data_IF_549783882335
#
_entry.id   IF_549783882335
#
_cell.length_a   1.000
_cell.length_b   1.000
_cell.length_c   1.000
_cell.angle_alpha   90.00
_cell.angle_beta   90.00
_cell.angle_gamma   90.00
#
_symmetry.space_group_name_H-M   'P 1'
#
loop_
_entity.id
_entity.type
_entity.pdbx_description
1 polymer ?
#
# COMPACT_ATOMS: atom_id res chain seq x y z
N UNK A 1 -2.75 0.34 7.71
CA UNK A 1 -3.18 -1.18 7.87
C UNK A 1 -4.58 -0.68 6.22
N UNK A 2 -4.30 -2.03 5.62
CA UNK A 2 -5.41 -1.84 4.76
C UNK A 2 -6.95 -2.48 4.94
N UNK A 3 -8.08 -1.43 4.91
CA UNK A 3 -9.43 -1.42 5.54
C UNK A 3 -9.91 -2.86 5.28
N UNK A 4 -9.72 -3.12 4.01
CA UNK A 4 -10.19 -4.68 3.52
C UNK A 4 -9.91 -5.82 4.72
N UNK A 5 -8.74 -6.05 4.89
CA UNK A 5 -8.18 -7.08 6.07
C UNK A 5 -9.09 -6.49 7.21
N UNK A 6 -9.33 -5.31 7.47
CA UNK A 6 -9.78 -5.09 8.77
C UNK A 6 -11.35 -5.30 8.70
N UNK A 7 -12.12 -5.25 7.84
CA UNK A 7 -13.05 -5.78 7.35
C UNK A 7 -13.46 -7.35 7.70
N UNK A 8 -12.38 -8.25 6.71
CA UNK A 8 -11.84 -9.46 7.20
C UNK A 8 -12.07 -9.96 8.12
N UNK A 9 -11.30 -9.65 9.28
CA UNK A 9 -10.94 -9.71 10.35
C UNK A 9 -12.30 -10.10 11.50
N UNK A 10 -12.95 -8.63 11.33
CA UNK A 10 -14.22 -8.55 11.55
C UNK A 10 -15.73 -9.54 10.83
N UNK A 11 -15.62 -9.62 10.02
CA UNK A 11 -16.76 -10.90 9.23
C UNK A 11 -16.56 -11.89 9.50
N UNK A 12 -15.12 -12.09 9.95
CA UNK A 12 -14.69 -13.99 9.99
C UNK A 12 -14.37 -14.28 11.48
N UNK A 13 -14.85 -13.41 12.17
CA UNK A 13 -14.78 -13.44 14.22
C UNK A 13 -13.28 -13.79 14.22
N UNK A 14 -12.67 -12.78 13.89
CA UNK A 14 -11.20 -12.29 14.63
C UNK A 14 -11.24 -11.07 14.81
N UNK A 15 -12.46 -10.41 16.08
CA UNK A 15 -12.79 -9.31 16.57
C UNK A 15 -11.33 -9.26 17.91
N UNK A 16 -10.92 -10.41 18.08
CA UNK A 16 -10.35 -10.76 19.60
C UNK A 16 -8.94 -9.58 18.39
N UNK A 17 -8.21 -10.22 17.41
CA UNK A 17 -7.43 -9.49 17.35
C UNK A 17 -7.65 -7.73 16.82
N UNK A 18 -8.43 -7.34 16.09
CA UNK A 18 -9.26 -5.96 16.61
C UNK A 18 -8.77 -5.26 17.66
N UNK A 19 -9.48 -6.04 18.60
CA UNK A 19 -9.32 -5.26 20.22
C UNK A 19 -7.63 -5.64 20.48
N UNK A 20 -7.34 -6.54 20.10
CA UNK A 20 -5.33 -6.52 20.54
C UNK A 20 -5.06 -5.39 20.02
N UNK A 21 -5.07 -4.64 18.77
CA UNK A 21 -4.77 -3.62 17.53
C UNK A 21 -4.93 -2.24 18.61
N UNK A 22 -6.23 -2.01 19.20
CA UNK A 22 -6.64 -1.01 19.82
C UNK A 22 -5.81 -0.93 20.58
N UNK A 23 -5.95 -1.87 21.74
CA UNK A 23 -4.81 -1.52 22.82
C UNK A 23 -3.57 -1.58 22.69
N UNK A 24 -3.17 -2.14 21.60
CA UNK A 24 -1.41 -1.80 21.28
C UNK A 24 -1.43 -0.37 20.66
N UNK A 25 -2.00 0.09 20.36
CA UNK A 25 -2.42 2.21 19.89
C UNK A 25 -2.46 2.74 20.66
N UNK A 26 -3.58 2.18 21.52
CA UNK A 26 -3.82 3.07 22.98
C UNK A 26 -2.71 3.41 23.80
N UNK A 27 -1.96 2.36 23.86
CA UNK A 27 -0.87 2.29 24.66
C UNK A 27 0.58 2.89 24.27
N UNK A 28 0.48 3.34 22.16
CA UNK A 28 1.46 3.78 22.29
C UNK A 28 2.29 2.82 21.44
N UNK A 29 2.26 1.53 21.53
CA UNK A 29 3.02 0.57 21.22
C UNK A 29 2.96 0.41 19.35
N UNK A 30 2.19 0.34 19.26
CA UNK A 30 2.01 0.90 17.27
C UNK A 30 1.56 2.10 16.95
N UNK A 31 1.94 2.48 15.61
CA UNK A 31 0.90 3.55 14.69
C UNK A 31 0.56 2.94 13.95
N UNK A 32 -0.74 3.32 13.53
CA UNK A 32 -1.62 2.96 12.13
C UNK A 32 -1.00 3.62 11.17
N UNK A 33 -1.04 3.20 10.00
CA UNK A 33 -0.92 4.22 8.51
C UNK A 33 -1.67 4.21 7.77
N UNK A 34 -2.17 4.94 7.31
CA UNK A 34 -3.08 5.50 6.05
C UNK A 34 -2.48 4.50 4.95
N UNK A 35 -3.22 4.20 3.55
CA UNK A 35 -2.93 3.36 2.76
C UNK A 35 -4.50 3.60 1.77
N UNK A 36 -4.22 2.99 0.66
CA UNK A 36 -5.64 2.64 -0.44
C UNK A 36 -6.77 1.42 0.12
N UNK A 37 -7.64 1.36 0.02
CA UNK A 37 -9.02 1.03 0.73
C UNK A 37 -8.49 -1.03 -0.04
N UNK A 38 -8.40 -0.92 -1.31
CA UNK A 38 -8.45 -2.42 -1.75
C UNK A 38 -6.96 -2.46 -2.22
N UNK A 39 -6.18 -1.62 -1.79
CA UNK A 39 -4.74 -1.97 -2.30
C UNK A 39 -4.27 -1.63 -3.71
N UNK A 40 -4.66 -0.43 -4.38
CA UNK A 40 -4.43 -0.43 -5.78
C UNK A 40 -3.44 0.56 -5.96
N UNK A 41 -2.56 0.56 -7.32
CA UNK A 41 -1.48 1.42 -7.52
C UNK A 41 -1.87 2.55 -7.52
N UNK A 42 -2.04 3.17 -6.92
CA UNK A 42 -1.89 4.60 -6.78
C UNK A 42 -1.93 6.01 -7.66
N UNK A 43 -0.57 5.68 -7.97
CA UNK A 43 -0.02 6.09 -9.35
C UNK A 43 -0.67 6.24 -10.48
N UNK A 44 -1.15 5.17 -10.58
CA UNK A 44 -1.92 4.49 -12.23
C UNK A 44 -3.04 4.72 -12.12
N UNK A 45 -4.00 5.04 -10.85
CA UNK A 45 -5.21 5.43 -11.00
C UNK A 45 -6.23 7.01 -11.35
N UNK A 46 -7.16 7.53 -11.86
CA UNK A 46 -7.51 9.15 -11.76
C UNK A 46 -7.19 9.29 -10.41
N UNK A 47 -6.80 11.04 -10.13
CA UNK A 47 -6.53 11.45 -8.76
C UNK A 47 -7.87 11.13 -7.97
N UNK A 48 -8.98 11.54 -8.49
CA UNK A 48 -10.33 11.20 -7.93
C UNK A 48 -10.56 9.74 -7.23
N UNK A 49 -9.84 8.83 -7.85
CA UNK A 49 -10.16 7.03 -7.86
C UNK A 49 -9.06 7.55 -6.60
N UNK A 50 -7.71 7.95 -6.46
CA UNK A 50 -6.93 7.60 -5.19
C UNK A 50 -7.39 8.29 -3.86
N UNK A 51 -7.67 9.79 -4.12
CA UNK A 51 -8.76 10.59 -3.34
C UNK A 51 -9.94 9.48 -2.73
N UNK A 52 -10.90 8.90 -3.16
CA UNK A 52 -11.62 7.73 -2.78
C UNK A 52 -11.10 6.98 -2.17
N UNK A 53 -10.38 6.22 -2.61
CA UNK A 53 -9.59 4.82 -2.06
C UNK A 53 -9.09 5.14 -0.59
N UNK A 54 -8.11 6.38 -0.53
CA UNK A 54 -7.86 6.94 0.61
C UNK A 54 -8.35 7.09 1.79
N UNK A 55 -9.67 7.47 1.61
CA UNK A 55 -11.22 7.92 2.47
C UNK A 55 -11.82 6.49 2.35
N UNK A 56 -11.75 5.75 1.94
CA UNK A 56 -12.67 4.78 2.04
C UNK A 56 -11.60 3.61 3.41
N UNK A 57 -11.01 3.88 3.31
CA UNK A 57 -9.50 3.13 3.85
C UNK A 57 -9.62 3.60 5.05
N UNK A 58 -9.59 4.88 5.21
CA UNK A 58 -9.77 5.86 6.49
C UNK A 58 -11.58 5.71 6.90
N UNK A 59 -12.15 5.78 6.35
CA UNK A 59 -13.66 5.58 6.99
C UNK A 59 -13.74 4.07 7.65
N UNK A 60 -13.59 2.77 6.49
CA UNK A 60 -13.53 1.92 7.23
C UNK A 60 -12.90 1.36 8.32
N UNK A 61 -11.46 1.84 8.32
CA UNK A 61 -10.92 1.47 9.44
C UNK A 61 -11.55 2.32 10.89
N UNK A 62 -11.80 3.25 10.75
CA UNK A 62 -12.29 4.13 11.77
C UNK A 62 -13.63 3.53 12.43
N UNK A 63 -14.26 2.25 11.69
CA UNK A 63 -15.09 1.99 11.91
C UNK A 63 -15.11 0.73 12.86
N UNK A 64 -13.72 0.52 12.86
CA UNK A 64 -13.20 -0.64 13.74
C UNK A 64 -12.19 -0.82 14.48
N UNK A 65 -11.19 0.67 14.63
CA UNK A 65 -10.32 0.60 15.32
C UNK A 65 -10.36 2.05 15.72
N UNK A 66 -10.30 2.20 17.13
CA UNK A 66 -10.21 3.62 17.86
C UNK A 66 -8.97 4.28 18.12
N UNK A 67 -9.59 5.46 17.68
CA UNK A 67 -8.63 6.33 17.02
C UNK A 67 -7.42 5.95 15.96
N UNK A 68 -8.27 5.94 14.78
CA UNK A 68 -7.43 5.26 13.71
C UNK A 68 -7.34 7.00 12.72
N UNK A 69 -6.64 7.24 13.15
CA UNK A 69 -6.09 8.64 12.53
C UNK A 69 -4.38 8.87 12.30
N UNK A 70 -4.23 8.18 11.11
CA UNK A 70 -2.82 7.80 10.88
C UNK A 70 -2.23 9.60 10.43
N UNK A 71 -1.08 9.81 11.16
CA UNK A 71 0.05 10.62 10.87
C UNK A 71 0.58 10.30 9.66
N UNK A 72 0.89 8.82 8.80
CA UNK A 72 1.79 8.64 8.00
C UNK A 72 0.68 7.80 6.87
N UNK A 73 1.35 7.68 5.25
CA UNK A 73 0.84 7.63 4.61
C UNK A 73 1.68 6.16 4.28
N UNK A 74 1.52 4.99 4.02
CA UNK A 74 1.92 3.63 2.96
C UNK A 74 1.19 3.86 1.51
N UNK A 75 1.69 4.00 0.78
CA UNK A 75 1.09 4.16 -0.93
C UNK A 75 1.32 2.38 -0.65
N UNK A 76 0.50 1.81 -1.15
CA UNK A 76 0.06 0.01 -1.38
C UNK A 76 1.26 0.15 -2.37
N UNK A 77 2.16 -1.07 -1.92
CA UNK A 77 3.54 -1.68 -2.70
C UNK A 77 4.75 -0.28 -2.74
N UNK A 78 4.45 0.63 -1.81
CA UNK A 78 5.90 1.76 -1.85
C UNK A 78 5.52 2.65 -3.16
N UNK A 79 4.26 2.58 -4.23
CA UNK A 79 4.19 3.00 -5.18
C UNK A 79 4.28 4.54 -5.24
N UNK A 80 4.86 4.87 -5.53
CA UNK A 80 4.48 6.55 -5.59
C UNK A 80 5.20 7.03 -6.99
N UNK A 81 4.10 8.33 -7.28
CA UNK A 81 5.15 9.27 -8.23
C UNK A 81 3.94 10.69 -7.47
N UNK A 82 5.03 12.53 -7.80
CA UNK A 82 4.30 13.51 -7.50
C UNK A 82 2.84 13.18 -7.51
N UNK A 83 2.04 12.95 -8.42
CA UNK A 83 0.42 13.13 -8.85
C UNK A 83 0.07 12.45 -7.11
N UNK A 84 0.76 11.54 -6.48
CA UNK A 84 -0.47 11.24 -5.16
C UNK A 84 0.04 12.21 -3.86
N UNK A 85 1.13 13.14 -4.06
CA UNK A 85 1.33 13.97 -2.97
C UNK A 85 0.14 14.89 -2.42
N UNK A 86 -0.96 15.62 -3.07
CA UNK A 86 -1.80 16.31 -3.29
C UNK A 86 -3.00 15.12 -2.33
N UNK A 87 -2.99 14.53 -2.73
CA UNK A 87 -4.19 13.48 -2.28
C UNK A 87 -3.86 13.21 -0.65
N UNK A 88 -2.37 12.85 -0.30
CA UNK A 88 -2.06 12.41 0.53
C UNK A 88 -1.91 13.83 1.86
N UNK A 89 -1.69 14.91 1.01
CA UNK A 89 -1.69 15.74 1.92
C UNK A 89 -3.25 16.20 2.57
N UNK A 90 -4.08 16.26 1.32
CA UNK A 90 -5.64 16.84 1.47
C UNK A 90 -5.71 15.54 2.78
N UNK A 91 -5.54 14.14 2.72
CA UNK A 91 -6.02 13.66 3.91
C UNK A 91 -5.76 13.41 5.11
N UNK A 92 -4.37 14.83 5.46
CA UNK A 92 -4.43 15.42 6.44
C UNK A 92 -3.06 14.35 7.13
N UNK A 93 -2.33 13.59 6.30
CA UNK A 93 -0.88 13.07 6.38
C UNK A 93 0.22 13.99 6.41
N UNK A 94 1.26 13.66 7.43
CA UNK A 94 2.41 14.56 7.82
C UNK A 94 3.43 13.61 7.30
N UNK A 95 3.75 12.48 7.22
CA UNK A 95 4.63 12.22 6.76
C UNK A 95 3.89 10.68 5.40
N UNK A 96 5.41 10.56 4.70
CA UNK A 96 5.10 9.57 3.49
C UNK A 96 6.31 8.45 3.25
N UNK A 97 6.11 7.06 3.09
CA UNK A 97 7.40 6.07 3.16
C UNK A 97 7.12 5.88 2.02
N UNK A 98 8.79 6.23 1.25
CA UNK A 98 8.88 5.75 0.15
C UNK A 98 10.52 4.53 -0.01
N UNK A 99 10.16 3.80 -1.02
CA UNK A 99 11.23 2.92 -1.33
C UNK A 99 12.99 3.67 -1.69
N UNK A 100 13.33 3.06 -0.87
CA UNK A 100 15.11 3.82 -0.70
C UNK A 100 15.27 3.86 -2.46
N UNK A 101 15.26 3.43 -3.32
CA UNK A 101 15.34 3.51 -4.89
C UNK A 101 14.82 5.34 -5.19
N UNK A 102 13.62 5.71 -5.14
CA UNK A 102 12.99 6.97 -5.32
C UNK A 102 14.12 8.01 -4.32
N UNK A 103 14.97 7.61 -3.47
CA UNK A 103 15.78 9.10 -3.28
C UNK A 103 16.87 9.35 -4.24
N UNK A 104 16.76 10.57 -4.38
CA UNK A 104 17.46 11.48 -5.34
C UNK A 104 18.66 12.16 -5.12
N UNK A 105 18.89 12.51 -3.54
CA UNK A 105 19.89 12.84 -2.66
C UNK A 105 21.07 11.87 -1.88
N UNK A 106 21.69 12.54 -1.15
CA UNK A 106 22.68 11.63 -0.42
C UNK A 106 21.66 10.79 0.62
N UNK A 107 21.80 9.50 0.93
CA UNK A 107 20.84 8.85 2.06
C UNK A 107 20.76 9.22 3.11
N UNK A 108 19.42 9.77 3.78
CA UNK A 108 19.82 10.81 4.99
C UNK A 108 19.45 9.92 5.82
N UNK A 109 20.28 10.00 6.96
CA UNK A 109 20.30 9.58 8.26
C UNK A 109 20.17 10.33 9.53
N UNK A 110 20.37 11.56 9.49
CA UNK A 110 20.20 12.23 10.31
C UNK A 110 18.99 13.43 10.07
N UNK A 111 18.40 13.98 9.14
CA UNK A 111 17.60 14.77 9.37
C UNK A 111 16.51 13.98 8.28
N UNK A 112 15.32 14.04 8.47
CA UNK A 112 13.90 14.18 7.31
C UNK A 112 13.72 14.93 6.54
N UNK A 113 14.32 15.11 5.10
CA UNK A 113 13.56 15.64 3.59
C UNK A 113 12.02 15.58 3.57
N UNK A 114 12.05 16.77 2.95
CA UNK A 114 10.29 17.06 2.47
C UNK A 114 10.17 17.12 1.45
N UNK A 115 9.09 17.00 0.51
CA UNK A 115 8.14 17.48 -0.32
C UNK A 115 7.96 18.70 -0.39
N UNK A 116 7.18 19.51 -1.15
CA UNK A 116 6.23 20.51 -1.31
C UNK A 116 4.87 20.23 -2.28
N UNK A 117 4.28 20.77 -1.54
CA UNK A 117 3.32 20.99 -2.74
C UNK A 117 2.06 22.80 -2.21
N UNK A 118 2.03 23.40 -2.91
CA UNK A 118 1.68 24.48 -2.56
C UNK A 118 1.59 25.65 -1.24
N UNK A 119 2.84 25.62 -1.09
CA UNK A 119 3.14 25.98 0.82
C UNK A 119 2.90 24.69 1.45
N UNK A 120 2.52 23.43 1.64
CA UNK A 120 2.47 22.64 2.84
C UNK A 120 3.90 21.77 2.16
N UNK A 121 4.19 21.04 3.15
CA UNK A 121 5.16 20.17 3.08
C UNK A 121 4.82 18.95 4.07
N UNK A 122 5.33 17.86 3.01
CA UNK A 122 5.18 15.81 2.90
C UNK A 122 7.02 15.85 3.73
N UNK A 123 6.92 15.50 4.67
CA UNK A 123 7.96 14.28 4.82
C UNK A 123 8.12 13.11 4.70
N UNK A 124 9.35 12.62 3.86
CA UNK A 124 9.73 11.50 3.33
C UNK A 124 10.40 10.75 4.09
N UNK A 125 10.37 9.82 4.13
CA UNK A 125 10.85 8.85 5.03
C UNK A 125 11.32 7.42 3.75
N UNK A 126 12.35 7.26 3.86
CA UNK A 126 12.97 6.34 3.07
C UNK A 126 13.03 4.89 3.82
N UNK A 127 12.70 3.83 2.99
CA UNK A 127 12.67 2.49 3.33
C UNK A 127 14.15 1.71 3.54
N UNK A 128 14.77 1.42 3.89
CA UNK A 128 16.00 0.47 3.71
C UNK A 128 15.81 -0.43 2.96
N UNK A 129 16.19 -0.52 1.61
CA UNK A 129 15.56 -1.70 0.60
C UNK A 129 16.61 -3.04 0.82
N UNK A 130 18.08 -2.53 1.46
CA UNK A 130 18.80 -3.77 1.22
C UNK A 130 18.52 -4.35 2.62
N UNK A 131 18.44 -3.73 3.74
CA UNK A 131 18.24 -4.39 4.96
C UNK A 131 17.09 -4.60 4.84
N UNK A 132 16.22 -4.28 4.97
CA UNK A 132 14.54 -4.84 4.57
C UNK A 132 14.20 -6.13 4.09
N UNK A 133 15.02 -6.31 2.63
CA UNK A 133 15.53 -7.29 1.76
C UNK A 133 15.83 -8.48 2.33
N UNK A 134 17.08 -8.86 3.52
CA UNK A 134 17.70 -9.12 4.32
C UNK A 134 17.18 -10.16 5.15
N UNK A 135 15.74 -9.15 5.86
CA UNK A 135 14.83 -9.41 6.68
C UNK A 135 14.07 -10.51 6.34
N UNK A 136 13.71 -10.28 4.94
CA UNK A 136 12.23 -10.74 3.71
C UNK A 136 12.82 -12.30 3.59
N UNK A 137 14.21 -12.26 2.99
CA UNK A 137 14.20 -13.59 2.55
C UNK A 137 15.71 -14.04 3.49
N UNK A 138 15.22 -13.61 4.57
CA UNK A 138 16.25 -14.92 5.94
C UNK A 138 17.80 -15.07 5.57
N UNK A 139 18.10 -13.94 5.08
CA UNK A 139 19.39 -13.54 4.57
C UNK A 139 20.30 -12.86 5.75
N UNK A 140 19.76 -12.38 7.31
CA UNK A 140 20.53 -11.92 8.20
C UNK A 140 20.00 -12.62 9.40
N UNK A 141 20.41 -12.41 10.53
CA UNK A 141 20.01 -12.80 11.68
C UNK A 141 19.69 -11.61 12.92
N UNK A 142 18.92 -12.06 13.80
CA UNK A 142 18.67 -10.55 14.62
C UNK A 142 20.14 -10.11 15.11
N UNK A 143 20.87 -10.87 15.47
CA UNK A 143 22.38 -10.26 15.82
C UNK A 143 22.73 -9.90 14.92
N UNK A 144 22.91 -9.91 13.72
CA UNK A 144 23.51 -9.50 12.68
C UNK A 144 22.71 -7.98 12.20
N UNK A 145 21.63 -8.00 12.12
CA UNK A 145 20.78 -6.98 12.27
C UNK A 145 21.12 -6.23 13.11
N UNK A 146 20.70 -6.03 14.93
CA UNK A 146 21.03 -5.17 15.98
C UNK A 146 22.81 -4.81 15.62
N UNK A 147 23.61 -6.11 15.60
CA UNK A 147 24.91 -4.73 15.12
C UNK A 147 25.17 -3.82 13.89
N UNK A 148 24.48 -4.32 12.81
CA UNK A 148 24.47 -3.17 11.76
C UNK A 148 23.64 -2.10 12.18
N UNK A 149 22.56 -2.29 12.96
CA UNK A 149 22.09 -0.68 13.46
C UNK A 149 22.79 -0.21 14.11
N UNK A 150 23.67 -1.05 15.06
CA UNK A 150 24.19 -0.29 16.12
C UNK A 150 25.88 0.51 15.34
N UNK A 151 26.09 -0.24 14.45
CA UNK A 151 27.26 0.60 13.51
C UNK A 151 26.77 1.69 12.91
N UNK A 152 25.26 1.63 13.00
CA UNK A 152 25.38 3.13 11.81
C UNK A 152 25.23 4.36 13.05
N UNK A 153 24.99 4.47 14.43
CA UNK A 153 25.02 5.25 15.22
C UNK A 153 26.79 5.54 15.66
N UNK A 154 27.78 4.81 15.30
CA UNK A 154 29.09 4.98 15.42
C UNK A 154 29.62 6.31 15.33
N UNK A 155 29.48 7.00 16.00
CA UNK A 155 29.74 8.70 15.61
C UNK A 155 29.50 10.15 16.11
N UNK A 156 28.32 9.68 17.39
CA UNK A 156 28.16 10.71 17.73
C UNK A 156 26.89 11.46 18.00
N UNK A 157 26.26 11.22 16.47
CA UNK A 157 25.45 11.66 16.30
C UNK A 157 24.41 10.72 15.99
N UNK A 158 22.70 10.92 16.14
CA UNK A 158 21.80 10.05 16.26
C UNK A 158 21.28 10.00 14.77
N UNK A 159 21.54 8.55 14.01
CA UNK A 159 20.96 8.11 13.18
C UNK A 159 19.78 7.39 13.24
N UNK A 160 18.97 7.48 12.13
CA UNK A 160 17.83 6.63 12.04
C UNK A 160 17.95 5.66 10.76
N UNK A 161 17.42 4.06 10.90
CA UNK A 161 17.18 3.04 9.83
C UNK A 161 15.84 2.86 9.89
N UNK A 162 14.65 2.37 8.63
CA UNK A 162 13.33 2.39 8.68
C UNK A 162 13.46 1.04 7.81
N UNK A 163 12.70 -0.29 8.52
CA UNK A 163 13.11 -1.04 7.50
C UNK A 163 11.30 -1.45 7.51
N UNK A 164 10.79 -1.99 6.29
CA UNK A 164 9.37 -2.37 6.08
C UNK A 164 9.50 -3.63 5.04
N UNK A 165 8.59 -4.24 5.33
CA UNK A 165 8.09 -5.61 4.82
C UNK A 165 6.80 -6.21 4.91
N UNK A 166 6.18 -7.26 3.91
CA UNK A 166 4.86 -7.75 4.32
C UNK A 166 5.48 -8.45 6.22
N UNK A 167 3.96 -8.16 6.44
CA UNK A 167 3.42 -8.50 7.95
C UNK A 167 3.49 -10.44 7.92
N UNK A 168 3.45 -10.89 6.71
CA UNK A 168 3.59 -12.46 6.46
C UNK A 168 4.60 -12.90 6.35
N UNK A 169 5.80 -12.02 6.25
CA UNK A 169 7.22 -12.52 6.44
C UNK A 169 7.36 -12.91 7.88
N UNK A 170 7.07 -12.83 8.81
CA UNK A 170 6.62 -13.44 10.17
C UNK A 170 5.80 -14.33 10.75
N UNK A 171 5.95 -15.27 10.00
CA UNK A 171 5.23 -16.81 10.40
C UNK A 171 4.56 -17.51 9.60
N UNK A 172 4.03 -16.40 8.32
CA UNK A 172 3.19 -17.27 7.27
C UNK A 172 4.68 -17.49 6.01
N UNK A 173 5.12 -16.44 5.15
CA UNK A 173 5.98 -17.12 4.47
C UNK A 173 7.15 -17.70 5.10
N UNK A 174 7.62 -17.31 6.44
CA UNK A 174 8.90 -17.89 7.06
C UNK A 174 8.28 -18.24 8.29
N UNK A 175 8.14 -19.19 8.07
CA UNK A 175 7.78 -20.28 9.69
C UNK A 175 8.65 -19.87 10.69
N UNK A 176 8.07 -19.72 12.06
CA UNK A 176 8.76 -19.50 13.60
C UNK A 176 9.33 -18.01 13.13
N UNK A 177 9.81 -17.20 12.11
CA UNK A 177 10.27 -15.90 12.02
C UNK A 177 9.99 -14.91 13.00
N UNK A 178 8.73 -14.67 13.59
CA UNK A 178 8.03 -13.74 14.38
C UNK A 178 8.79 -14.24 15.59
N UNK A 179 9.54 -15.35 16.11
CA UNK A 179 10.04 -16.27 16.90
C UNK A 179 11.90 -15.82 17.18
N UNK A 180 12.42 -16.25 15.61
CA UNK A 180 14.07 -16.26 15.43
C UNK A 180 14.31 -14.78 15.38
N UNK A 181 13.57 -14.60 14.50
CA UNK A 181 13.60 -12.97 14.37
C UNK A 181 13.07 -11.87 15.19
N UNK A 182 12.04 -11.55 14.86
CA UNK A 182 11.45 -10.27 15.79
C UNK A 182 11.20 -10.47 17.03
N UNK A 183 11.30 -11.51 18.11
CA UNK A 183 10.84 -11.56 19.47
C UNK A 183 12.08 -11.09 19.78
N UNK A 184 13.02 -12.21 19.28
CA UNK A 184 14.97 -12.03 19.45
C UNK A 184 15.19 -10.30 19.41
N UNK A 185 14.94 -9.50 18.30
CA UNK A 185 15.57 -8.40 18.20
C UNK A 185 14.61 -7.28 19.44
N UNK A 186 13.21 -7.75 19.75
CA UNK A 186 12.60 -7.38 21.01
C UNK A 186 13.33 -7.54 22.66
N UNK A 187 13.69 -8.72 22.34
CA UNK A 187 14.07 -9.10 23.42
C UNK A 187 15.72 -8.35 23.88
N UNK A 188 16.41 -7.96 23.09
CA UNK A 188 17.67 -7.85 23.14
C UNK A 188 17.84 -5.89 23.16
N UNK A 189 16.58 -5.33 22.68
CA UNK A 189 16.54 -3.79 22.74
C UNK A 189 15.71 -3.79 24.07
N UNK A 190 15.31 -5.13 24.86
CA UNK A 190 14.73 -4.27 26.88
C UNK A 190 16.43 -3.96 27.34
N UNK A 191 15.73 -3.12 28.30
CA UNK A 191 17.24 -2.37 29.38
C UNK A 191 17.22 -3.96 29.92
N UNK A 192 18.50 -3.55 30.30
CA UNK A 192 19.30 -5.10 31.31
C UNK A 192 18.64 -5.56 32.20
N UNK A 193 17.61 -4.12 33.05
CA UNK A 193 17.12 -5.37 34.25
C UNK A 193 16.37 -6.31 33.59
N UNK A 194 15.44 -6.62 32.48
CA UNK A 194 14.62 -7.49 32.39
C UNK A 194 15.21 -8.67 31.98
N UNK A 195 16.57 -9.12 31.66
CA UNK A 195 17.26 -10.05 31.48
C UNK A 195 16.99 -11.16 32.20
N UNK A 196 15.67 -12.04 32.14
CA UNK A 196 15.65 -13.58 32.94
C UNK A 196 14.47 -13.84 33.07
N UNK A 197 13.20 -13.10 33.00
CA UNK A 197 11.61 -13.58 32.81
C UNK A 197 11.65 -14.33 31.39
N UNK A 198 10.96 -15.62 31.63
CA UNK A 198 10.40 -15.99 30.39
C UNK A 198 9.38 -14.94 29.57
N UNK A 199 9.87 -15.19 28.12
CA UNK A 199 8.94 -13.90 27.22
C UNK A 199 7.54 -14.89 27.68
N UNK A 200 6.70 -13.82 27.81
CA UNK A 200 4.97 -14.22 27.86
C UNK A 200 4.23 -13.72 26.90
N UNK A 201 3.83 -14.40 25.72
CA UNK A 201 3.18 -13.38 25.05
C UNK A 201 2.09 -12.11 25.51
N UNK A 202 1.88 -12.58 26.58
CA UNK A 202 1.39 -11.41 27.34
C UNK A 202 1.34 -9.83 27.78
N UNK A 203 2.27 -9.72 27.88
CA UNK A 203 2.89 -8.79 28.49
C UNK A 203 3.13 -7.20 27.72
N UNK A 204 2.48 -6.64 27.59
CA UNK A 204 2.04 -5.37 27.13
C UNK A 204 3.87 -4.85 27.06
N UNK A 205 4.28 -3.97 26.69
CA UNK A 205 5.37 -3.33 26.54
C UNK A 205 4.79 -2.14 27.89
N UNK A 206 4.94 -2.17 28.61
CA UNK A 206 4.34 -1.11 29.62
C UNK A 206 6.12 0.26 29.21
N UNK A 207 4.65 1.64 29.18
CA UNK A 207 5.19 2.81 28.71
C UNK A 207 6.86 3.05 28.77
N UNK A 208 7.39 3.02 28.00
CA UNK A 208 8.60 3.61 28.02
C UNK A 208 8.44 5.26 27.95
N UNK A 209 8.10 5.57 29.05
CA UNK A 209 8.82 7.04 29.55
C UNK A 209 9.99 7.33 28.91
N UNK A 210 9.67 7.78 27.42
CA UNK A 210 11.26 7.92 26.73
C UNK A 210 12.16 9.51 27.71
N UNK A 211 12.99 9.27 28.45
CA UNK A 211 13.58 10.05 28.91
C UNK A 211 14.92 10.43 28.16
N UNK A 212 14.67 11.12 26.84
CA UNK A 212 16.00 10.75 26.00
C UNK A 212 17.46 11.40 25.96
N UNK A 213 17.35 11.93 27.72
CA UNK A 213 18.67 12.21 28.15
C UNK A 213 19.51 11.14 28.68
N UNK A 214 20.10 10.16 28.24
CA UNK A 214 21.33 9.33 28.68
C UNK A 214 21.24 7.78 28.07
N UNK A 215 20.58 7.21 27.25
CA UNK A 215 20.85 5.78 26.52
C UNK A 215 21.73 5.78 25.55
N UNK A 216 22.37 5.29 25.50
CA UNK A 216 23.85 4.61 25.02
C UNK A 216 23.09 3.11 24.22
N UNK A 217 22.24 3.28 22.63
CA UNK A 217 21.74 2.35 22.68
C UNK A 217 21.03 2.59 21.31
N UNK A 218 20.61 1.19 21.10
CA UNK A 218 19.28 1.33 19.32
C UNK A 218 17.92 1.66 20.50
N UNK A 219 17.55 2.59 19.56
CA UNK A 219 15.39 2.38 20.49
C UNK A 219 14.71 2.74 18.97
N UNK A 220 14.01 1.72 19.42
CA UNK A 220 12.27 1.87 18.63
C UNK A 220 11.91 3.04 18.67
N UNK A 221 11.19 3.34 17.59
CA UNK A 221 10.02 4.38 17.70
C UNK A 221 9.11 4.39 16.77
N UNK A 222 7.90 5.41 17.17
CA UNK A 222 7.07 4.93 15.99
C UNK A 222 7.57 6.32 14.71
N UNK A 223 7.20 5.95 13.43
CA UNK A 223 7.76 6.73 12.45
C UNK A 223 7.36 8.39 12.81
N UNK A 224 6.50 8.68 13.15
CA UNK A 224 6.11 9.81 13.68
C UNK A 224 6.78 10.55 14.52
N UNK A 225 7.20 10.28 15.09
CA UNK A 225 8.46 10.60 16.30
C UNK A 225 9.34 11.35 15.87
N UNK A 226 9.84 10.19 14.39
CA UNK A 226 11.11 10.54 14.10
C UNK A 226 11.46 12.02 13.00
N UNK A 227 10.08 12.35 13.17
CA UNK A 227 9.63 14.02 12.55
C UNK A 227 10.07 14.90 14.14
N UNK A 228 9.92 14.59 15.12
CA UNK A 228 10.49 15.34 16.37
C UNK A 228 11.47 15.08 16.74
N UNK A 229 12.25 14.43 16.58
CA UNK A 229 13.45 13.60 16.77
C UNK A 229 14.73 14.17 16.23
N UNK A 230 14.22 14.29 14.64
CA UNK A 230 15.53 14.41 13.57
C UNK A 230 15.09 16.12 13.22
N UNK A 231 16.35 16.75 12.44
CA UNK A 231 15.66 17.96 12.19
C UNK A 231 15.17 18.37 10.48
N UNK A 232 14.52 18.76 10.15
CA UNK A 232 14.00 19.16 8.88
C UNK A 232 15.24 19.07 8.14
N UNK A 233 15.22 18.54 6.99
CA UNK A 233 16.36 18.18 5.92
C UNK A 233 16.03 19.19 4.36
N UNK A 234 16.00 18.60 3.29
CA UNK A 234 16.21 19.49 1.82
C UNK A 234 14.76 19.48 1.77
N UNK A 235 14.22 20.27 0.49
CA UNK A 235 13.41 20.13 -0.10
C UNK A 235 13.45 19.29 -1.32
N UNK A 236 12.61 18.32 -1.53
CA UNK A 236 13.77 16.78 -2.64
C UNK A 236 12.12 16.46 -3.82
N UNK A 237 13.05 16.16 -4.30
CA UNK A 237 11.58 15.16 -5.73
C UNK A 237 12.08 13.94 -5.66
N UNK A 238 11.79 13.32 -4.80
CA UNK A 238 11.44 11.74 -5.29
C UNK A 238 11.38 11.18 -6.30
N UNK A 239 11.83 10.37 -6.93
CA UNK A 239 11.78 9.55 -8.18
C UNK A 239 11.10 8.37 -7.92
N UNK A 240 9.91 8.43 -9.27
CA UNK A 240 8.61 7.35 -9.08
C UNK A 240 9.09 6.11 -8.90
N UNK A 241 8.89 4.87 -8.56
CA UNK A 241 9.21 4.01 -8.00
C UNK A 241 8.61 3.13 -7.24
N UNK A 242 8.01 2.10 -7.01
CA UNK A 242 7.53 1.01 -6.10
C UNK A 242 9.25 0.31 -4.87
N UNK A 243 8.72 -0.60 -4.31
CA UNK A 243 9.29 -1.42 -3.65
C UNK A 243 10.57 -2.76 -4.48
N UNK A 244 9.83 -3.00 -5.60
CA UNK A 244 10.13 -3.51 -6.57
C UNK A 244 10.65 -3.06 -8.07
N UNK A 245 10.89 -1.68 -7.84
CA UNK A 245 11.50 -1.29 -8.97
C UNK A 245 13.16 -1.02 -9.34
N UNK A 246 13.55 -1.42 -10.06
CA UNK A 246 15.46 -1.06 -10.37
C UNK A 246 15.82 0.29 -10.64
N UNK A 247 17.03 0.30 -10.81
CA UNK A 247 17.55 0.96 -11.41
C UNK A 247 17.54 1.26 -12.71
N UNK A 248 17.36 -0.19 -13.30
CA UNK A 248 17.20 -0.01 -14.98
C UNK A 248 15.41 0.39 -15.20
N UNK A 249 14.74 -0.21 -14.51
CA UNK A 249 13.46 0.23 -14.43
C UNK A 249 12.92 1.87 -14.64
N UNK A 250 13.87 2.81 -13.86
CA UNK A 250 13.82 4.09 -13.71
C UNK A 250 14.67 4.56 -15.25
N UNK A 251 15.89 4.21 -15.37
CA UNK A 251 16.67 4.24 -16.80
C UNK A 251 15.81 4.43 -18.11
N UNK A 252 14.53 3.07 -17.74
CA UNK A 252 13.79 2.70 -19.30
C UNK A 252 12.55 3.47 -18.99
N UNK A 253 12.07 4.12 -17.73
CA UNK A 253 10.98 5.26 -17.32
C UNK A 253 9.73 4.05 -16.85
N UNK A 254 9.79 2.40 -17.10
CA UNK A 254 9.01 1.45 -16.54
C UNK A 254 8.99 1.52 -14.66
N UNK A 255 8.41 2.35 -14.38
CA UNK A 255 8.60 2.60 -12.85
C UNK A 255 7.59 1.30 -12.20
N UNK A 256 6.87 1.09 -12.91
CA UNK A 256 6.30 0.05 -11.95
C UNK A 256 5.91 -1.59 -13.09
N UNK A 257 6.90 -1.99 -12.69
CA UNK A 257 7.30 -2.88 -14.01
C UNK A 257 6.72 -4.22 -13.29
N UNK A 258 6.24 -4.85 -12.14
CA UNK A 258 5.30 -6.04 -11.93
C UNK A 258 3.66 -5.38 -11.92
N UNK A 259 3.16 -4.40 -12.09
CA UNK A 259 1.88 -3.88 -12.41
C UNK A 259 1.40 -3.30 -13.66
N UNK A 260 2.23 -2.59 -14.34
CA UNK A 260 2.29 -1.86 -15.86
C UNK A 260 3.32 -1.75 -16.43
N UNK A 261 3.77 -2.62 -16.88
CA UNK A 261 5.27 -2.93 -17.66
C UNK A 261 4.96 -2.90 -19.47
N UNK A 262 5.54 -1.67 -19.61
CA UNK A 262 5.38 -1.63 -21.40
C UNK A 262 5.42 -2.68 -22.55
N UNK A 263 6.29 -3.69 -21.69
CA UNK A 263 6.36 -5.24 -22.45
C UNK A 263 5.42 -6.21 -22.20
N UNK A 264 4.67 -6.04 -21.22
CA UNK A 264 3.83 -6.55 -21.18
C UNK A 264 2.19 -6.41 -22.04
N UNK A 265 2.11 -7.65 -22.50
CA UNK A 265 0.51 -7.15 -23.80
C UNK A 265 -0.61 -7.54 -22.35
N UNK A 266 -0.26 -8.40 -21.56
CA UNK A 266 -1.65 -8.66 -20.79
C UNK A 266 -1.37 -7.53 -19.50
N UNK A 267 -0.71 -6.84 -19.28
CA UNK A 267 -1.04 -5.29 -18.31
C UNK A 267 -1.99 -4.28 -19.41
N UNK A 268 -1.12 -4.10 -20.72
CA UNK A 268 -1.91 -3.20 -21.62
C UNK A 268 -3.62 -3.59 -21.99
N UNK A 269 -3.38 -4.47 -22.00
CA UNK A 269 -5.31 -5.44 -22.23
C UNK A 269 -6.01 -5.23 -21.03
N UNK A 270 -5.66 -5.63 -19.60
CA UNK A 270 -6.32 -5.17 -18.27
C UNK A 270 -6.01 -4.04 -18.22
N UNK A 271 -5.18 -3.14 -18.59
CA UNK A 271 -5.11 -1.36 -18.33
C UNK A 271 -6.38 -0.79 -19.10
N UNK A 272 -6.63 -1.52 -20.61
CA UNK A 272 -7.24 -0.67 -21.26
C UNK A 272 -8.82 -1.10 -20.89
N UNK A 273 -9.20 -2.19 -20.45
CA UNK A 273 -10.35 -2.65 -20.05
C UNK A 273 -10.83 -1.85 -18.66
N UNK A 274 -9.88 -2.06 -17.36
CA UNK A 274 -9.59 -0.80 -16.46
C UNK A 274 -10.32 0.34 -17.04
N UNK A 275 -9.70 0.97 -18.34
CA UNK A 275 -9.84 2.74 -18.12
C UNK A 275 -11.94 2.30 -18.60
N UNK A 276 -11.67 1.69 -19.20
CA UNK A 276 -13.43 1.51 -20.11
C UNK A 276 -14.54 1.38 -18.90
N UNK A 277 -13.53 0.54 -18.17
CA UNK A 277 -14.47 0.48 -16.58
C UNK A 277 -14.97 1.76 -15.65
N UNK A 278 -13.76 2.58 -15.45
CA UNK A 278 -13.70 4.05 -14.95
C UNK A 278 -14.48 5.11 -16.09
N UNK A 279 -14.51 5.04 -17.12
CA UNK A 279 -15.50 5.97 -18.08
C UNK A 279 -16.87 5.62 -17.52
N UNK A 280 -16.91 4.28 -18.18
CA UNK A 280 -18.62 3.58 -17.56
C UNK A 280 -18.89 4.11 -16.44
N UNK A 281 -17.97 4.14 -14.76
CA UNK A 281 -18.85 4.30 -13.91
C UNK A 281 -19.07 5.47 -13.72
N UNK A 282 -18.09 6.36 -14.03
CA UNK A 282 -18.05 8.03 -14.30
C UNK A 282 -19.84 8.37 -15.05
N UNK A 283 -19.40 7.66 -16.04
CA UNK A 283 -20.93 8.20 -16.67
C UNK A 283 -22.61 7.69 -16.21
N UNK A 284 -22.10 6.18 -15.59
CA UNK A 284 -23.28 5.75 -15.16
C UNK A 284 -23.60 6.47 -14.01
N UNK A 285 -22.56 7.05 -13.26
CA UNK A 285 -23.07 7.94 -11.69
C UNK A 285 -23.67 9.43 -12.34
N UNK A 286 -23.31 10.12 -13.42
CA UNK A 286 -23.58 11.52 -13.84
C UNK A 286 -24.66 11.16 -14.40
N UNK A 287 -25.52 10.20 -15.35
CA UNK A 287 -26.68 9.75 -15.68
C UNK A 287 -27.73 9.53 -14.97
N UNK A 288 -27.59 8.55 -14.37
CA UNK A 288 -28.69 8.22 -13.20
C UNK A 288 -29.47 9.15 -13.00
N UNK A 289 -30.85 9.07 -13.66
CA UNK A 289 -32.38 9.83 -13.32
C UNK A 289 -33.02 9.01 -12.73
N UNK A 290 -33.29 8.01 -12.30
CA UNK A 290 -33.53 7.31 -11.50
C UNK A 290 -33.63 6.28 -10.87
N UNK A 291 -34.42 5.59 -9.60
CA UNK A 291 -33.98 4.69 -8.40
C UNK A 291 -33.47 3.68 -8.64
N UNK A 292 -33.80 2.73 -10.03
CA UNK A 292 -33.53 1.45 -10.56
C UNK A 292 -31.75 1.98 -11.11
N UNK A 293 -31.63 3.21 -12.40
CA UNK A 293 -30.35 3.36 -12.45
C UNK A 293 -29.61 3.99 -11.40
N UNK A 294 -29.98 4.62 -10.41
CA UNK A 294 -29.01 5.18 -9.20
C UNK A 294 -28.42 3.92 -8.21
N UNK A 295 -29.17 2.68 -8.30
CA UNK A 295 -28.66 1.08 -7.29
C UNK A 295 -27.61 0.67 -8.66
N UNK A 296 -28.16 0.21 -10.04
CA UNK A 296 -26.67 0.28 -10.58
C UNK A 296 -25.96 0.97 -10.77
N UNK A 297 -26.22 2.21 -10.88
CA UNK A 297 -24.55 3.22 -10.79
C UNK A 297 -23.59 2.72 -9.17
N UNK A 298 -24.56 2.60 -8.70
CA UNK A 298 -24.02 1.97 -7.10
C UNK A 298 -22.83 0.95 -7.28
N UNK A 299 -24.26 -0.16 -7.35
CA UNK A 299 -23.28 -1.70 -7.49
C UNK A 299 -21.98 -1.22 -8.69
N UNK A 300 -22.29 -0.57 -9.66
CA UNK A 300 -21.19 -0.73 -10.59
C UNK A 300 -19.96 -0.23 -10.16
N UNK A 301 -20.37 1.10 -9.56
CA UNK A 301 -19.01 1.53 -8.17
C UNK A 301 -18.84 1.15 -7.18
N UNK A 302 -19.35 -0.02 -6.41
CA UNK A 302 -19.04 -1.10 -5.37
C UNK A 302 -17.49 -1.75 -6.30
N UNK A 303 -18.56 -2.64 -7.23
CA UNK A 303 -18.06 -3.66 -8.09
C UNK A 303 -16.01 -2.65 -8.74
N UNK A 304 -16.22 -1.36 -9.06
CA UNK A 304 -14.74 -0.75 -9.79
C UNK A 304 -13.79 -0.75 -8.00
N UNK A 305 -14.51 -0.52 -7.07
CA UNK A 305 -13.73 0.08 -6.22
C UNK A 305 -12.80 -1.13 -5.77
N UNK A 306 -13.57 -2.40 -5.96
CA UNK A 306 -12.77 -4.17 -5.90
C UNK A 306 -12.06 -4.27 -6.80
N UNK A 307 -12.54 -3.77 -8.17
CA UNK A 307 -11.29 -3.95 -9.68
C UNK A 307 -10.07 -3.11 -9.45
N UNK A 308 -10.06 -2.19 -8.74
CA UNK A 308 -8.42 -1.41 -8.49
C UNK A 308 -7.81 -2.07 -7.88
N UNK A 309 -7.96 -3.57 -7.39
CA UNK A 309 -6.92 -3.81 -6.42
C UNK A 309 -5.99 -4.60 -7.33
N UNK A 310 -4.19 -4.26 -6.47
CA UNK A 310 -3.06 -4.44 -7.44
C UNK A 310 -2.72 -5.77 -7.93
N UNK A 311 -3.50 -7.25 -6.74
CA UNK A 311 -2.43 -8.47 -7.10
C UNK A 311 -3.51 -8.78 -8.55
N UNK A 312 -4.39 -8.17 -9.36
CA UNK A 312 -4.55 -8.69 -10.34
C UNK A 312 -3.72 -8.55 -11.47
N UNK A 313 -2.82 -7.37 -11.32
CA UNK A 313 -1.64 -7.11 -11.98
C UNK A 313 -0.12 -7.65 -11.99
N UNK A 314 -0.38 -7.52 -10.34
CA UNK A 314 0.97 -8.26 -9.66
C UNK A 314 1.17 -9.86 -10.29
N UNK A 315 0.06 -10.97 -10.44
CA UNK A 315 -0.03 -11.53 -10.50
C UNK A 315 -0.24 -11.75 -12.12
N UNK A 316 -0.03 -11.11 -12.97
CA UNK A 316 -0.45 -10.83 -14.33
C UNK A 316 1.43 -10.40 -14.78
N UNK A 317 2.40 -10.83 -13.91
CA UNK A 317 3.51 -9.84 -14.53
C UNK A 317 4.71 -10.56 -15.11
N UNK A 318 3.85 -11.79 -15.05
CA UNK A 318 4.97 -13.06 -16.44
C UNK A 318 6.21 -13.42 -15.42
N UNK A 319 6.84 -12.49 -14.64
CA UNK A 319 8.32 -13.56 -13.64
C UNK A 319 8.11 -14.40 -12.61
N UNK A 320 7.74 -15.73 -12.81
CA UNK A 320 7.72 -17.13 -12.49
C UNK A 320 6.27 -16.98 -11.15
N UNK A 321 5.64 -15.88 -10.95
CA UNK A 321 4.51 -16.23 -9.97
C UNK A 321 3.24 -15.87 -10.90
N UNK A 322 3.02 -16.81 -11.29
CA UNK A 322 1.55 -16.85 -12.24
C UNK A 322 0.43 -17.81 -11.66
N UNK A 323 -0.73 -16.86 -11.18
CA UNK A 323 -2.15 -17.47 -11.02
C UNK A 323 -2.89 -16.72 -11.73
N UNK A 324 -3.72 -17.85 -12.56
CA UNK A 324 -4.39 -16.97 -13.65
C UNK A 324 -6.13 -16.73 -13.20
N UNK A 325 -5.90 -17.39 -11.84
CA UNK A 325 -7.58 -17.73 -11.52
C UNK A 325 -7.32 -16.21 -10.37
N UNK A 326 -6.28 -15.94 -10.22
CA UNK A 326 -6.57 -14.40 -9.33
C UNK A 326 -6.24 -13.20 -10.07
N UNK A 327 -5.62 -13.32 -11.27
CA UNK A 327 -5.70 -12.45 -12.58
C UNK A 327 -7.28 -12.46 -13.37
N UNK A 328 -7.66 -13.75 -13.56
CA UNK A 328 -9.01 -13.83 -13.37
C UNK A 328 -10.67 -13.05 -12.40
N UNK A 329 -10.03 -13.38 -11.77
CA UNK A 329 -11.23 -12.95 -10.63
C UNK A 329 -11.32 -11.01 -10.44
N UNK A 330 -9.74 -11.05 -10.72
CA UNK A 330 -9.83 -8.87 -11.07
C UNK A 330 -10.53 -8.82 -12.24
N UNK A 331 -10.58 -9.57 -13.69
CA UNK A 331 -11.58 -10.07 -14.89
C UNK A 331 -12.61 -9.74 -14.17
N UNK A 332 -13.27 -10.98 -13.15
CA UNK A 332 -14.43 -10.48 -13.36
C UNK A 332 -15.12 -9.51 -12.24
N UNK A 333 -14.46 -9.26 -11.81
CA UNK A 333 -14.80 -7.85 -10.94
C UNK A 333 -15.15 -6.66 -11.90
N UNK A 334 -14.05 -6.14 -12.89
CA UNK A 334 -14.59 -5.50 -14.16
C UNK A 334 -15.90 -5.67 -15.24
N UNK A 335 -15.74 -7.39 -15.05
CA UNK A 335 -17.14 -7.59 -15.78
C UNK A 335 -18.57 -7.11 -15.68
N UNK A 336 -17.89 -7.34 -14.05
CA UNK A 336 -20.00 -6.80 -12.57
C UNK A 336 -19.62 -5.18 -13.34
N UNK A 337 -18.34 -4.60 -12.94
CA UNK A 337 -18.21 -2.93 -13.39
C UNK A 337 -19.60 -2.61 -14.67
N UNK A 338 -18.76 -3.10 -15.94
CA UNK A 338 -19.50 -3.51 -17.20
C UNK A 338 -20.93 -3.39 -17.30
N UNK A 339 -21.09 -4.54 -16.71
CA UNK A 339 -22.65 -4.89 -17.04
C UNK A 339 -23.13 -3.68 -15.70
N UNK A 340 -23.02 -3.63 -14.88
CA UNK A 340 -23.86 -2.62 -14.04
C UNK A 340 -23.76 -1.43 -14.45
N UNK A 341 -23.01 -0.69 -14.93
CA UNK A 341 -22.71 0.97 -15.54
C UNK A 341 -23.26 0.87 -16.82
N UNK A 342 -23.40 -0.23 -17.35
CA UNK A 342 -23.58 -0.17 -18.89
C UNK A 342 -25.52 -0.33 -18.68
N UNK A 343 -25.96 -1.22 -17.99
CA UNK A 343 -27.36 -1.34 -18.04
C UNK A 343 -28.08 0.11 -17.22
N UNK A 344 -27.05 0.58 -16.14
CA UNK A 344 -27.60 1.69 -15.30
C UNK A 344 -28.12 2.69 -16.42
N UNK A 345 -27.13 3.32 -17.69
CA UNK A 345 -26.79 4.22 -18.58
C UNK A 345 -28.04 4.08 -19.72
N UNK A 346 -28.38 2.72 -19.96
CA UNK A 346 -29.17 2.04 -20.80
C UNK A 346 -30.33 2.65 -20.62
N UNK A 347 -31.16 2.55 -19.28
CA UNK A 347 -32.01 2.40 -18.44
C UNK A 347 -32.68 4.31 -18.30
N UNK A 348 -32.23 5.30 -18.63
CA UNK A 348 -31.40 6.46 -18.25
C UNK A 348 -32.79 7.34 -19.50
N UNK A 349 -33.39 8.26 -19.27
CA UNK A 349 -33.91 9.03 -20.82
C UNK A 349 -33.00 9.57 -21.70
N UNK A 350 -31.16 10.16 -21.42
CA UNK A 350 -30.27 10.24 -22.24
C UNK A 350 -30.69 9.87 -23.69
N UNK A 351 -29.94 10.51 -24.54
CA UNK A 351 -30.05 10.78 -26.05
C UNK A 351 -29.60 9.39 -26.54
N UNK A 352 -30.15 9.04 -27.29
CA UNK A 352 -29.69 7.74 -28.48
C UNK A 352 -28.33 7.54 -28.77
N UNK A 353 -27.83 8.67 -29.26
CA UNK A 353 -26.39 9.20 -29.67
C UNK A 353 -25.53 8.85 -28.41
N UNK A 354 -25.92 9.29 -27.17
CA UNK A 354 -25.02 8.74 -25.88
C UNK A 354 -24.71 7.24 -25.66
N UNK A 355 -26.43 6.65 -25.54
CA UNK A 355 -26.53 5.17 -25.85
C UNK A 355 -25.57 3.90 -26.48
N UNK A 356 -25.70 5.05 -27.79
CA UNK A 356 -24.73 3.92 -28.91
C UNK A 356 -22.82 4.15 -28.76
N UNK A 357 -22.65 5.38 -28.31
CA UNK A 357 -21.08 5.53 -27.53
C UNK A 357 -21.12 4.39 -26.53
N UNK A 358 -21.72 4.47 -25.71
CA UNK A 358 -21.91 3.59 -24.13
C UNK A 358 -21.59 2.11 -24.95
N UNK A 359 -22.78 1.75 -25.86
CA UNK A 359 -22.69 0.60 -26.90
C UNK A 359 -21.34 0.28 -27.06
N UNK A 360 -20.80 0.98 -27.66
CA UNK A 360 -19.18 0.80 -28.77
C UNK A 360 -18.10 0.36 -27.23
N UNK A 361 -18.26 1.17 -26.66
CA UNK A 361 -17.86 0.26 -25.14
C UNK A 361 -17.96 -0.68 -24.71
N UNK A 362 -19.34 -0.90 -24.17
CA UNK A 362 -19.46 -2.04 -23.75
C UNK A 362 -18.90 -3.31 -24.81
N UNK A 363 -18.77 -3.08 -26.28
CA UNK A 363 -17.95 -4.01 -27.48
C UNK A 363 -17.00 -4.52 -26.98
N UNK A 364 -16.25 -2.98 -26.99
CA UNK A 364 -15.10 -2.88 -27.07
C UNK A 364 -14.55 -3.93 -25.58
N UNK A 365 -15.21 -3.43 -24.31
CA UNK A 365 -14.68 -4.32 -23.46
C UNK A 365 -14.68 -5.89 -23.12
N UNK A 366 -15.93 -6.11 -24.08
CA UNK A 366 -16.10 -8.00 -24.59
C UNK A 366 -15.25 -7.89 -25.28
N UNK A 367 -14.77 -7.27 -26.36
CA UNK A 367 -13.34 -8.00 -26.91
C UNK A 367 -12.16 -8.19 -26.12
N UNK A 368 -11.96 -7.00 -25.54
CA UNK A 368 -10.65 -6.96 -24.26
C UNK A 368 -10.80 -7.94 -23.06
N UNK A 369 -12.29 -8.27 -22.60
CA UNK A 369 -11.92 -9.60 -22.22
C UNK A 369 -11.75 -10.93 -22.73
N UNK A 370 -12.12 -10.98 -24.10
CA UNK A 370 -11.90 -12.15 -24.91
C UNK A 370 -10.56 -12.07 -25.08
N UNK A 371 -10.02 -11.11 -25.40
CA UNK A 371 -8.32 -11.11 -25.75
C UNK A 371 -7.74 -11.14 -23.99
N UNK A 372 -7.93 -10.74 -23.08
CA UNK A 372 -7.14 -11.51 -21.75
C UNK A 372 -7.08 -12.76 -21.50
N UNK A 373 -8.55 -13.40 -21.75
CA UNK A 373 -8.73 -14.81 -21.17
C UNK A 373 -8.02 -15.47 -22.60
N UNK A 374 -8.23 -15.27 -23.79
CA UNK A 374 -6.89 -16.12 -24.73
C UNK A 374 -5.92 -15.96 -24.15
N UNK A 375 -5.36 -14.98 -23.89
CA UNK A 375 -3.63 -14.85 -23.72
C UNK A 375 -3.29 -15.60 -22.53
N UNK A 376 -4.70 -15.69 -21.11
CA UNK A 376 -4.12 -16.21 -20.31
C UNK A 376 -4.06 -18.17 -20.18
N UNK A 377 -4.75 -18.46 -21.55
CA UNK A 377 -5.02 -20.13 -21.57
C UNK A 377 -3.78 -20.29 -22.56
N UNK A 378 -3.34 -19.38 -23.53
CA UNK A 378 -2.22 -19.42 -24.76
C UNK A 378 -1.01 -19.67 -23.37
N UNK A 379 -0.52 -18.82 -22.39
CA UNK A 379 0.58 -18.56 -21.81
C UNK A 379 0.42 -20.45 -20.75
N UNK A 380 1.95 -21.03 -21.40
CA UNK A 380 2.29 -22.24 -20.33
C UNK A 380 2.69 -21.63 -19.47
N UNK A 381 2.58 -22.11 -17.92
CA UNK A 381 2.72 -21.94 -17.05
C UNK A 381 4.94 -22.61 -17.30
N UNK A 382 5.54 -21.51 -17.52
CA UNK A 382 6.92 -22.18 -17.22
C UNK A 382 7.17 -22.01 -15.84
N UNK A 383 7.07 -23.82 -15.45
CA UNK A 383 7.45 -24.18 -14.36
C UNK A 383 9.01 -24.37 -13.81
#
# INVERSE_FOLDING_TARGET
MCGVLTEMLSEHGHGDIIEMLKELAKNGQIEFTGSGKYHPILPLIPKGEVERQIMENARTNRQFLDSFIPKGFFPPELCYSYDIVEPVLRAGHRWIILSGVACPVNWPVDRIDEIEFEGESLAVLFRDDILSNKISFRSITSNEFLEHVRQLGVGGENSYVITAMDAETFGHHIKNWEIEFLAKVYEQLQPAEQIGKPFQPRMALAKQTCNPSGIQGVQMVCLSELLDIFPRGAVIQPKASSWSTSKEDIESSDFYPLWRSKSNEIHKLQWKHLEICLDMVRKASAWADNEESRNLASTARYFMDLALHSDQFWWANGKSRWDINLVHKGLLFQKEVILNAYKAINITGIDSFQKNECYYRLAAARELERRIVDKLLEENPKH
#
